data_IF_139206534285
#
_entry.id   IF_139206534285
#
_cell.length_a   1.000
_cell.length_b   1.000
_cell.length_c   1.000
_cell.angle_alpha   90.00
_cell.angle_beta   90.00
_cell.angle_gamma   90.00
#
_symmetry.space_group_name_H-M   'P 1'
#
loop_
_entity.id
_entity.type
_entity.pdbx_description
1 polymer ?
#
# COMPACT_ATOMS: atom_id res chain seq x y z
N UNK A 1 -11.40 -15.04 -12.98
CA UNK A 1 -11.20 -14.09 -12.50
C UNK A 1 -11.83 -13.01 -12.16
N UNK A 2 -12.59 -12.77 -10.70
CA UNK A 2 -13.39 -12.31 -10.17
C UNK A 2 -12.89 -10.39 -10.27
N UNK A 3 -13.69 -9.45 -10.33
CA UNK A 3 -13.38 -8.28 -10.17
C UNK A 3 -12.68 -8.09 -8.53
N UNK A 4 -11.55 -6.75 -8.72
CA UNK A 4 -10.12 -6.82 -7.36
C UNK A 4 -10.81 -5.38 -6.92
N UNK A 5 -10.54 -5.57 -5.85
CA UNK A 5 -10.75 -4.13 -4.98
C UNK A 5 -10.31 -2.87 -5.83
N UNK A 6 -8.82 -2.89 -6.36
CA UNK A 6 -8.69 -2.20 -7.76
C UNK A 6 -9.30 -1.73 -8.39
N UNK A 7 -10.24 -3.05 -9.13
CA UNK A 7 -11.13 -2.31 -9.84
C UNK A 7 -12.46 -1.37 -9.80
N UNK A 8 -12.59 -1.82 -8.38
CA UNK A 8 -13.95 -0.63 -7.97
C UNK A 8 -13.39 0.34 -7.76
N UNK A 9 -11.90 0.69 -7.28
CA UNK A 9 -11.75 1.79 -7.09
C UNK A 9 -11.12 2.31 -8.38
N UNK A 10 -10.35 1.83 -9.89
CA UNK A 10 -10.35 2.79 -10.54
C UNK A 10 -12.09 2.70 -11.35
N UNK A 11 -12.89 1.90 -11.06
CA UNK A 11 -14.09 2.65 -11.48
C UNK A 11 -14.95 3.75 -11.16
N UNK A 12 -14.54 3.49 -9.62
CA UNK A 12 -15.09 4.99 -8.49
C UNK A 12 -14.51 6.17 -9.15
N UNK A 13 -13.05 5.62 -9.44
CA UNK A 13 -12.45 7.51 -9.73
C UNK A 13 -12.66 7.53 -11.10
N UNK A 14 -13.29 6.79 -12.30
CA UNK A 14 -13.73 7.39 -13.62
C UNK A 14 -14.98 8.39 -13.50
N UNK A 15 -15.89 7.69 -12.46
CA UNK A 15 -16.77 8.41 -12.06
C UNK A 15 -17.17 9.31 -11.32
N UNK A 16 -16.06 10.30 -10.66
CA UNK A 16 -15.45 10.88 -10.21
C UNK A 16 -16.47 12.38 -10.62
N UNK A 17 -17.16 12.67 -11.76
CA UNK A 17 -17.78 13.53 -12.13
C UNK A 17 -19.59 13.61 -11.14
N UNK A 18 -20.08 12.18 -10.84
CA UNK A 18 -21.25 11.72 -10.73
C UNK A 18 -20.97 10.95 -9.19
N UNK A 19 -20.31 12.24 -7.98
CA UNK A 19 -20.11 11.60 -6.97
C UNK A 19 -20.67 10.52 -5.84
N UNK A 20 -22.15 10.25 -5.99
CA UNK A 20 -23.09 9.33 -5.38
C UNK A 20 -23.10 8.00 -5.97
N UNK A 21 -22.81 8.06 -7.14
CA UNK A 21 -22.73 6.70 -8.13
C UNK A 21 -21.15 6.27 -7.74
N UNK A 22 -20.02 7.10 -7.94
CA UNK A 22 -18.67 6.95 -7.81
C UNK A 22 -18.39 6.11 -6.01
N UNK A 23 -19.18 6.76 -5.28
CA UNK A 23 -19.22 6.29 -3.91
C UNK A 23 -20.27 5.02 -3.90
N UNK A 24 -21.17 4.96 -4.28
CA UNK A 24 -21.85 3.16 -4.52
C UNK A 24 -20.71 2.57 -4.99
N UNK A 25 -20.17 2.40 -5.98
CA UNK A 25 -19.31 1.60 -6.73
C UNK A 25 -17.99 1.46 -5.65
N UNK A 26 -17.66 2.32 -5.40
CA UNK A 26 -16.67 2.31 -4.10
C UNK A 26 -16.88 1.49 -2.87
N UNK A 27 -18.13 1.63 -2.51
CA UNK A 27 -18.80 0.95 -1.28
C UNK A 27 -19.05 -0.43 -1.61
N UNK A 28 -19.57 -1.03 -2.71
CA UNK A 28 -19.77 -2.22 -2.94
C UNK A 28 -18.68 -3.21 -3.31
N UNK A 29 -17.28 -2.28 -3.85
CA UNK A 29 -16.23 -2.68 -3.44
C UNK A 29 -15.28 -3.34 -2.37
N UNK A 30 -15.55 -2.08 -1.20
CA UNK A 30 -15.06 -2.29 -0.04
C UNK A 30 -15.45 -3.53 0.97
N UNK A 31 -16.93 -3.24 0.61
CA UNK A 31 -17.80 -4.55 1.41
C UNK A 31 -17.16 -6.19 0.91
N UNK A 32 -17.09 -6.02 -0.28
CA UNK A 32 -16.82 -7.41 -1.43
C UNK A 32 -15.29 -8.16 -0.96
N UNK A 33 -14.68 -6.82 -0.82
CA UNK A 33 -13.37 -7.27 -0.58
C UNK A 33 -12.69 -7.00 1.12
N UNK A 34 -13.72 -6.82 1.69
CA UNK A 34 -13.32 -6.29 3.13
C UNK A 34 -12.22 -4.78 3.13
N UNK A 35 -12.26 -4.25 2.35
CA UNK A 35 -11.09 -3.57 2.30
C UNK A 35 -11.65 -2.04 2.10
N UNK A 36 -10.88 -1.16 1.91
CA UNK A 36 -11.29 0.78 1.75
C UNK A 36 -9.76 0.69 0.82
N UNK A 37 -10.21 1.18 -0.15
CA UNK A 37 -9.17 2.17 -1.21
C UNK A 37 -10.33 3.69 -1.41
N UNK A 38 -9.66 4.59 -0.84
CA UNK A 38 -9.77 5.92 -1.07
C UNK A 38 -9.80 6.45 -2.38
N UNK A 39 -11.01 6.69 -3.34
CA UNK A 39 -10.81 7.40 -4.82
C UNK A 39 -9.61 8.63 -4.37
N UNK A 40 -9.42 9.40 -3.41
CA UNK A 40 -8.21 10.54 -3.65
C UNK A 40 -7.14 10.13 -3.13
N UNK A 41 -6.66 8.78 -3.06
CA UNK A 41 -5.86 8.40 -2.92
C UNK A 41 -5.04 8.26 -5.00
N UNK A 42 -3.55 7.97 -4.83
CA UNK A 42 -3.28 8.16 -6.52
C UNK A 42 -2.21 6.79 -6.32
N UNK A 43 -2.74 6.22 -7.66
CA UNK A 43 -2.15 4.74 -7.71
C UNK A 43 -1.82 4.90 -9.07
N UNK A 44 -0.48 4.23 -9.49
CA UNK A 44 -0.07 4.16 -10.27
C UNK A 44 -0.63 2.93 -11.33
N UNK A 45 -1.36 2.77 -12.60
CA UNK A 45 -1.93 1.93 -13.04
C UNK A 45 -1.52 0.47 -13.13
N UNK A 46 -0.31 0.33 -13.26
CA UNK A 46 0.88 -0.96 -12.53
C UNK A 46 0.76 -1.50 -11.58
N UNK A 47 0.29 -0.95 -10.29
CA UNK A 47 -0.01 -1.14 -8.97
C UNK A 47 -0.44 -2.26 -8.71
N UNK A 48 -0.35 -3.22 -8.34
CA UNK A 48 -0.94 -4.80 -8.52
C UNK A 48 -1.36 -4.98 -6.58
N UNK A 49 -2.60 -5.64 -6.18
CA UNK A 49 -3.10 -5.83 -5.09
C UNK A 49 -3.18 -7.13 -4.79
N UNK A 50 -2.03 -7.95 -3.94
CA UNK A 50 -2.57 -9.15 -3.40
C UNK A 50 -3.51 -10.04 -3.37
N UNK A 51 -4.33 -11.08 -3.66
CA UNK A 51 -5.06 -12.07 -3.65
C UNK A 51 -6.83 -10.70 -3.48
N UNK A 52 -6.50 -9.65 -4.80
CA UNK A 52 -7.60 -8.98 -5.11
C UNK A 52 -7.90 -7.88 -4.10
N UNK A 53 -7.02 -7.64 -3.14
CA UNK A 53 -7.06 -6.26 -2.36
C UNK A 53 -8.04 -6.96 -1.12
N UNK A 54 -7.79 -8.20 -0.63
CA UNK A 54 -8.48 -8.21 0.56
C UNK A 54 -7.88 -7.53 1.40
N UNK A 55 -8.54 -6.67 2.41
CA UNK A 55 -8.52 -6.16 3.71
C UNK A 55 -7.04 -5.36 3.87
N UNK A 56 -7.03 -4.80 2.44
CA UNK A 56 -6.35 -3.50 1.76
C UNK A 56 -6.69 -1.99 2.04
N UNK A 57 -6.00 -1.73 3.16
CA UNK A 57 -7.00 -0.22 3.56
C UNK A 57 -5.95 0.91 3.11
N UNK A 58 -6.52 1.98 2.41
CA UNK A 58 -5.64 3.18 1.75
C UNK A 58 -6.28 4.65 1.52
N UNK A 59 -5.76 5.42 2.70
CA UNK A 59 -6.14 6.28 2.93
C UNK A 59 -6.14 7.59 1.82
N UNK A 60 -6.82 8.53 1.91
CA UNK A 60 -7.05 9.47 0.83
C UNK A 60 -5.32 10.34 0.95
N UNK A 61 -5.21 10.65 -0.59
CA UNK A 61 -3.81 11.10 -0.46
C UNK A 61 -2.70 10.39 -0.56
N UNK A 62 -3.16 8.99 -0.02
CA UNK A 62 -1.69 8.15 -0.48
C UNK A 62 -1.16 7.84 -1.21
N UNK A 63 0.28 7.83 -2.16
CA UNK A 63 0.41 7.76 -3.26
C UNK A 63 1.17 6.53 -3.77
N UNK A 64 1.21 5.73 -4.84
CA UNK A 64 1.91 4.42 -4.88
C UNK A 64 2.59 4.27 -6.51
N UNK A 65 3.55 4.53 -6.19
CA UNK A 65 4.46 4.33 -7.52
C UNK A 65 4.59 2.77 -8.72
N UNK A 66 4.79 3.40 -9.57
CA UNK A 66 4.52 2.15 -10.35
C UNK A 66 4.90 0.54 -10.57
N UNK A 67 4.38 -0.49 -10.58
CA UNK A 67 4.80 -1.89 -10.51
C UNK A 67 5.08 -2.23 -9.10
N UNK A 68 4.50 -0.91 -7.90
CA UNK A 68 4.87 -1.58 -6.99
C UNK A 68 3.91 -3.03 -6.23
N UNK A 69 3.89 -3.40 -5.66
CA UNK A 69 3.33 -4.95 -4.83
C UNK A 69 2.61 -4.68 -3.17
N UNK A 70 0.99 -4.86 -3.14
CA UNK A 70 0.42 -4.40 -1.59
C UNK A 70 0.11 -5.62 -1.71
N UNK A 71 0.93 -6.72 -0.58
CA UNK A 71 0.32 -7.99 -0.15
C UNK A 71 -1.13 -7.78 0.73
N UNK A 72 -2.24 -8.87 1.11
CA UNK A 72 -3.67 -8.45 1.76
C UNK A 72 -3.01 -7.90 3.21
N UNK A 73 -4.20 -7.42 3.39
CA UNK A 73 -4.43 -6.93 4.99
C UNK A 73 -3.20 -5.84 5.24
N UNK A 74 -2.69 -5.22 4.25
CA UNK A 74 -1.75 -3.62 4.14
C UNK A 74 -2.84 -2.20 4.61
N UNK A 75 -2.33 -1.66 5.66
CA UNK A 75 -2.55 -0.70 5.82
C UNK A 75 -1.75 0.71 5.66
N UNK A 76 -2.03 1.71 4.57
CA UNK A 76 -1.23 2.89 4.27
C UNK A 76 -1.82 4.02 4.65
N UNK A 77 -2.11 4.42 6.14
CA UNK A 77 -2.45 5.33 6.84
C UNK A 77 -2.18 6.11 7.18
N UNK A 78 -2.83 7.60 7.70
CA UNK A 78 -1.99 8.71 8.37
C UNK A 78 -1.89 7.96 10.20
N UNK A 79 -1.08 8.51 10.61
CA UNK A 79 -0.41 8.70 12.00
C UNK A 79 -1.47 9.65 12.74
N UNK A 80 -1.72 9.38 13.75
CA UNK A 80 -2.44 10.70 15.09
C UNK A 80 -1.09 11.57 15.70
N UNK A 81 -1.30 12.42 15.47
CA UNK A 81 -0.55 13.53 15.74
C UNK A 81 0.82 13.96 14.94
N UNK A 82 0.71 13.38 13.69
CA UNK A 82 1.52 13.73 12.83
C UNK A 82 0.55 14.23 11.09
N UNK A 83 1.09 15.29 10.57
CA UNK A 83 0.42 15.51 9.39
C UNK A 83 0.74 14.95 8.42
N UNK A 84 0.03 13.98 7.36
CA UNK A 84 0.42 13.55 6.19
C UNK A 84 0.24 12.34 6.17
N UNK A 85 0.44 11.34 5.06
CA UNK A 85 0.28 10.12 4.90
C UNK A 85 1.10 9.37 4.01
N UNK A 86 1.48 8.02 3.58
CA UNK A 86 2.63 7.51 3.03
C UNK A 86 2.90 7.52 1.77
N UNK A 87 3.76 8.00 0.86
CA UNK A 87 4.46 7.72 -0.37
C UNK A 87 5.09 6.88 -0.71
N UNK A 88 4.77 5.83 -1.46
CA UNK A 88 5.18 4.53 -1.84
C UNK A 88 5.67 5.06 -3.29
N UNK A 89 7.06 4.59 -3.41
CA UNK A 89 7.76 4.58 -4.59
C UNK A 89 7.34 3.71 -5.46
N UNK A 90 8.30 3.49 -6.55
CA UNK A 90 8.47 2.06 -7.44
C UNK A 90 8.60 1.12 -7.20
N UNK A 91 8.45 -0.08 -7.80
CA UNK A 91 9.11 -1.20 -7.62
C UNK A 91 9.02 -1.71 -6.08
N UNK A 92 8.22 -1.68 -5.14
CA UNK A 92 8.40 -1.41 -3.66
C UNK A 92 7.32 -2.68 -3.79
N UNK A 93 7.98 -3.45 -2.40
CA UNK A 93 7.07 -4.92 -2.16
C UNK A 93 6.52 -4.47 -0.62
N UNK A 94 5.14 -4.67 -0.24
CA UNK A 94 4.76 -4.38 1.12
C UNK A 94 4.42 -5.66 1.35
N UNK A 95 4.73 -6.42 2.03
CA UNK A 95 4.65 -7.65 2.59
C UNK A 95 2.96 -7.92 3.80
N UNK A 96 2.05 -9.19 3.19
CA UNK A 96 0.94 -8.91 4.48
C UNK A 96 1.24 -8.66 5.52
N UNK A 97 -0.18 -7.56 5.61
CA UNK A 97 -0.39 -7.43 7.55
C UNK A 97 0.87 -6.12 7.82
N UNK A 98 1.13 -5.97 6.76
CA UNK A 98 2.25 -4.50 6.96
C UNK A 98 1.61 -2.88 6.94
N UNK A 99 1.74 -2.40 8.08
CA UNK A 99 0.94 -0.86 8.33
C UNK A 99 2.39 -0.02 8.33
N UNK A 100 1.75 0.80 7.35
CA UNK A 100 3.23 2.12 6.94
C UNK A 100 1.85 3.40 7.60
N UNK A 101 2.47 4.19 8.45
CA UNK A 101 1.60 4.99 9.41
C UNK A 101 2.23 6.01 9.60
N UNK A 102 1.57 7.26 8.67
CA UNK A 102 2.08 8.77 8.73
C UNK A 102 2.54 9.39 7.45
N UNK A 103 3.27 10.87 7.68
CA UNK A 103 3.89 10.82 6.35
C UNK A 103 5.33 10.00 6.14
N UNK A 104 5.52 9.19 6.13
CA UNK A 104 6.70 8.67 5.32
C UNK A 104 6.88 7.54 4.12
N UNK A 105 7.94 8.04 3.45
CA UNK A 105 8.38 7.98 2.10
C UNK A 105 8.97 6.35 2.09
N UNK A 106 8.53 5.62 1.58
CA UNK A 106 8.99 4.01 0.95
C UNK A 106 9.84 4.56 -0.30
N UNK A 107 11.43 4.39 -0.31
CA UNK A 107 12.21 4.72 -1.40
C UNK A 107 12.09 3.81 -2.38
N UNK A 108 12.01 3.65 -3.72
CA UNK A 108 12.01 2.92 -5.03
C UNK A 108 12.50 1.56 -4.79
N UNK A 109 11.92 0.21 -4.93
CA UNK A 109 12.57 -0.57 -4.96
C UNK A 109 13.02 -1.48 -3.28
N UNK A 110 12.13 -0.91 -2.40
CA UNK A 110 12.13 -1.04 -1.02
C UNK A 110 11.36 -2.57 -0.90
N UNK A 111 11.24 -3.04 0.09
CA UNK A 111 11.01 -4.39 0.41
C UNK A 111 10.47 -4.27 2.51
N UNK A 112 9.38 -4.36 2.35
CA UNK A 112 8.38 -4.23 3.61
C UNK A 112 8.23 -5.59 3.70
N UNK A 113 8.73 -6.25 4.95
CA UNK A 113 8.31 -7.23 5.58
C UNK A 113 6.86 -7.65 5.96
N UNK A 114 6.54 -8.66 6.08
CA UNK A 114 5.01 -9.21 6.53
C UNK A 114 4.99 -8.72 7.95
N UNK A 115 3.75 -8.38 8.51
CA UNK A 115 3.04 -7.67 9.07
C UNK A 115 4.27 -6.57 10.37
N UNK A 116 5.11 -5.89 9.27
CA UNK A 116 5.91 -4.88 9.72
C UNK A 116 5.13 -3.34 9.95
N UNK A 117 5.59 -3.12 11.01
CA UNK A 117 4.91 -1.32 11.64
C UNK A 117 5.81 -0.68 11.14
N UNK A 118 5.93 0.30 9.84
CA UNK A 118 6.66 1.30 9.33
C UNK A 118 6.14 2.99 9.86
N UNK A 119 7.39 3.31 10.85
CA UNK A 119 6.80 4.69 11.37
C UNK A 119 7.66 5.56 10.78
N UNK A 120 8.82 5.40 10.05
CA UNK A 120 9.78 6.56 9.59
C UNK A 120 10.39 6.28 7.91
N UNK A 121 10.79 6.96 7.13
CA UNK A 121 11.33 6.69 6.17
C UNK A 121 12.27 5.60 5.92
N UNK A 122 11.69 5.23 4.83
CA UNK A 122 12.63 3.98 4.20
C UNK A 122 13.26 4.23 2.82
N UNK A 123 14.81 3.56 3.41
CA UNK A 123 15.61 4.45 2.00
C UNK A 123 15.49 2.95 0.50
N UNK A 124 15.90 3.85 -0.29
CA UNK A 124 15.65 2.91 -2.02
C UNK A 124 16.48 1.65 -1.76
N UNK A 125 15.39 0.65 -1.77
CA UNK A 125 16.61 -0.28 -2.20
C UNK A 125 17.02 -1.54 -1.26
N UNK A 126 15.93 -1.02 0.03
CA UNK A 126 16.48 -1.53 1.48
C UNK A 126 15.39 -2.50 1.72
N UNK A 127 15.43 -3.43 2.63
CA UNK A 127 14.22 -4.84 3.40
C UNK A 127 13.93 -4.22 4.81
N UNK A 128 12.64 -3.55 5.06
CA UNK A 128 12.83 -3.16 6.61
C UNK A 128 11.80 -4.40 7.08
N UNK A 129 11.70 -4.82 8.48
CA UNK A 129 10.82 -5.76 9.42
C UNK A 129 10.56 -5.87 10.82
N UNK A 130 10.05 -5.92 11.29
CA UNK A 130 9.78 -5.67 12.81
C UNK A 130 8.92 -4.66 13.42
N UNK A 131 8.52 -4.86 14.33
CA UNK A 131 7.68 -3.58 15.40
C UNK A 131 8.41 -2.87 16.30
N UNK A 132 9.05 -1.81 16.11
CA UNK A 132 8.77 -0.66 14.79
C UNK A 132 9.73 -1.75 13.96
N UNK A 133 9.28 -1.15 12.44
CA UNK A 133 10.41 -1.92 11.48
C UNK A 133 11.89 -1.13 11.63
N UNK A 134 12.57 -2.15 11.09
CA UNK A 134 14.28 -1.56 10.90
C UNK A 134 14.49 -2.94 10.08
N UNK A 135 16.02 -1.99 9.16
CA UNK A 135 16.29 -2.50 8.15
C UNK A 135 17.13 -3.42 8.20
N UNK A 136 16.86 -4.49 7.48
CA UNK A 136 17.91 -6.09 7.33
C UNK A 136 18.91 -5.84 6.92
N UNK A 137 20.06 -5.68 7.79
CA UNK A 137 21.33 -6.34 7.29
C UNK A 137 21.46 -7.00 6.19
N UNK A 138 21.62 -7.45 4.61
CA UNK A 138 21.86 -8.39 4.36
C UNK A 138 23.16 -9.38 5.07
N UNK A 139 22.58 -10.52 5.45
CA UNK A 139 23.80 -11.46 5.73
C UNK A 139 24.74 -11.76 4.69
N UNK A 140 25.42 -11.18 4.34
CA UNK A 140 26.52 -11.95 3.44
C UNK A 140 26.92 -13.08 3.43
N UNK A 141 26.11 -14.11 2.41
CA UNK A 141 26.67 -15.36 2.91
C UNK A 141 27.75 -15.89 3.20
N UNK A 142 28.49 -16.52 3.78
CA UNK A 142 30.09 -16.64 4.24
C UNK A 142 30.72 -17.00 2.86
N UNK A 143 31.75 -16.54 2.05
CA UNK A 143 32.43 -16.66 1.26
C UNK A 143 32.94 -18.32 1.39
N UNK A 144 32.08 -19.54 0.81
CA UNK A 144 32.36 -20.78 1.04
C UNK A 144 34.29 -20.84 0.17
N UNK A 145 34.77 -21.32 1.41
CA UNK A 145 36.52 -21.79 1.02
C UNK A 145 35.68 -22.78 0.20
#
# INVERSE_FOLDING_TARGET
>A
MGPTALTFYRAAKRLQALPRLANMVATVGDRLHNSHVDTKAVLHPTVELGYGGIGVIIAPGVEIGAKSFISQNVSLEPLPGRVGVPRVGRDVYIGVGAQVLGPVVIGDGAKIGANAIVLDDVAPGTTVAGIPARELKQKVPPTGT
#
